data_IF_704902734565
#
_entry.id   IF_704902734565
#
_cell.length_a   1.000
_cell.length_b   1.000
_cell.length_c   1.000
_cell.angle_alpha   90.00
_cell.angle_beta   90.00
_cell.angle_gamma   90.00
#
_symmetry.space_group_name_H-M   'P 1'
#
loop_
_entity.id
_entity.type
_entity.pdbx_description
1 polymer ?
#
# COMPACT_ATOMS: atom_id res chain seq x y z
N UNK A 1 -9.78 5.03 -32.00
CA UNK A 1 -10.10 4.60 -30.72
C UNK A 1 -9.52 5.73 -29.62
N UNK A 2 -9.41 6.48 -29.49
CA UNK A 2 -8.86 7.28 -28.43
C UNK A 2 -9.90 8.49 -27.13
N UNK A 3 -10.69 7.52 -26.40
CA UNK A 3 -11.43 8.01 -25.64
C UNK A 3 -11.56 7.49 -24.27
N UNK A 4 -10.76 6.41 -23.96
CA UNK A 4 -10.39 5.76 -22.77
C UNK A 4 -9.48 5.91 -22.29
N UNK A 5 -8.54 6.55 -22.72
CA UNK A 5 -7.02 7.17 -21.54
C UNK A 5 -7.04 8.32 -20.86
N UNK A 6 -8.62 9.36 -21.31
CA UNK A 6 -8.64 10.71 -20.75
C UNK A 6 -9.45 9.64 -19.53
N UNK A 7 -10.11 9.32 -19.68
CA UNK A 7 -11.04 8.63 -18.59
C UNK A 7 -10.44 7.89 -17.43
N UNK A 8 -9.50 6.93 -17.44
CA UNK A 8 -8.46 6.56 -16.90
C UNK A 8 -7.26 7.29 -16.15
N UNK A 9 -6.98 8.29 -17.13
CA UNK A 9 -6.28 9.10 -16.68
C UNK A 9 -6.68 10.32 -15.21
N UNK A 10 -8.12 9.97 -15.47
CA UNK A 10 -9.05 11.22 -14.23
C UNK A 10 -9.34 10.22 -13.56
N UNK A 11 -9.79 9.01 -14.12
CA UNK A 11 -10.13 8.15 -12.67
C UNK A 11 -8.60 7.80 -11.41
N UNK A 12 -7.08 7.66 -12.10
CA UNK A 12 -6.26 7.13 -11.66
C UNK A 12 -5.85 8.75 -10.99
N UNK A 13 -6.04 9.87 -11.14
CA UNK A 13 -6.03 11.14 -10.66
C UNK A 13 -6.41 11.56 -9.22
N UNK A 14 -7.96 11.39 -9.54
CA UNK A 14 -8.68 10.92 -8.75
C UNK A 14 -8.52 10.22 -7.07
N UNK A 15 -8.14 8.71 -7.34
CA UNK A 15 -7.43 7.72 -6.62
C UNK A 15 -6.47 8.22 -5.67
N UNK A 16 -4.81 8.89 -6.71
CA UNK A 16 -3.95 9.57 -6.29
C UNK A 16 -4.29 10.88 -5.49
N UNK A 17 -5.37 11.49 -5.35
CA UNK A 17 -5.82 12.49 -4.57
C UNK A 17 -5.88 11.66 -3.38
N UNK A 18 -6.86 10.69 -3.38
CA UNK A 18 -7.81 10.00 -2.12
C UNK A 18 -6.74 9.31 -1.31
N UNK A 19 -5.57 9.02 -1.41
CA UNK A 19 -4.37 8.33 -1.39
C UNK A 19 -3.21 9.13 -0.48
N UNK A 20 -3.23 10.83 -1.38
CA UNK A 20 -2.36 11.12 -1.24
C UNK A 20 -2.41 11.78 -0.08
N UNK A 21 -3.60 12.72 0.36
CA UNK A 21 -3.72 13.33 1.94
C UNK A 21 -3.99 12.70 3.14
N UNK A 22 -4.35 11.39 3.51
CA UNK A 22 -4.35 10.36 4.43
C UNK A 22 -3.01 9.83 4.75
N UNK A 23 -2.26 9.65 3.40
CA UNK A 23 -0.93 9.45 3.65
C UNK A 23 -0.10 10.14 4.17
N UNK A 24 -0.02 11.43 3.49
CA UNK A 24 0.91 12.68 4.03
C UNK A 24 0.18 13.09 5.41
N UNK A 25 -0.82 12.89 5.88
CA UNK A 25 -1.55 13.23 7.12
C UNK A 25 -0.81 12.23 8.20
N UNK A 26 -0.81 11.13 7.85
CA UNK A 26 -0.33 9.30 8.44
C UNK A 26 1.15 9.94 8.98
N UNK A 27 2.22 10.73 7.64
CA UNK A 27 3.67 10.77 7.34
C UNK A 27 3.64 11.78 8.37
N UNK A 28 3.05 13.03 8.91
CA UNK A 28 3.56 14.17 9.69
C UNK A 28 3.06 13.99 11.11
N UNK A 29 2.13 13.01 11.09
CA UNK A 29 1.35 12.51 12.44
C UNK A 29 2.55 11.23 13.06
N UNK A 30 3.13 10.63 12.31
CA UNK A 30 4.07 9.37 12.68
C UNK A 30 5.32 10.15 12.70
N UNK A 31 5.70 11.21 11.67
CA UNK A 31 7.09 12.25 12.25
C UNK A 31 7.21 12.85 13.46
N UNK A 32 5.88 13.54 14.12
CA UNK A 32 5.69 13.93 15.19
C UNK A 32 5.50 12.69 16.42
N UNK A 33 5.39 12.20 15.92
CA UNK A 33 5.86 10.90 17.47
C UNK A 33 7.49 10.58 17.37
N UNK A 34 7.89 10.30 16.18
CA UNK A 34 9.24 9.66 16.16
C UNK A 34 10.02 11.16 16.78
N UNK A 35 9.70 12.04 16.00
CA UNK A 35 10.56 13.55 16.64
C UNK A 35 10.18 13.69 17.93
N UNK A 36 9.03 13.37 18.81
CA UNK A 36 9.05 13.18 20.36
C UNK A 36 9.69 12.42 21.18
N UNK A 37 10.39 11.25 19.94
CA UNK A 37 10.76 9.99 21.10
C UNK A 37 12.41 9.96 20.70
N UNK A 38 12.98 10.64 19.49
CA UNK A 38 14.11 10.98 19.18
C UNK A 38 14.99 12.01 19.59
N UNK A 39 16.16 12.16 20.65
CA UNK A 39 16.91 12.80 21.40
C UNK A 39 17.01 14.33 20.07
N UNK A 40 17.08 15.70 20.65
CA UNK A 40 17.27 16.90 19.73
C UNK A 40 18.61 16.54 18.92
N UNK A 41 18.65 17.22 17.56
CA UNK A 41 19.98 16.68 16.80
C UNK A 41 19.73 15.71 16.07
N UNK A 42 19.02 14.71 16.12
CA UNK A 42 19.18 13.24 15.63
C UNK A 42 18.41 13.31 14.31
N UNK A 43 18.91 12.81 13.12
CA UNK A 43 18.02 12.83 11.73
C UNK A 43 16.83 11.57 12.13
N UNK A 44 16.18 12.09 11.45
CA UNK A 44 14.74 11.21 11.08
C UNK A 44 14.54 11.03 9.85
N UNK A 45 14.91 9.85 9.24
CA UNK A 45 14.81 9.23 7.90
C UNK A 45 13.73 8.13 7.52
N UNK A 46 12.48 8.03 7.57
CA UNK A 46 11.66 6.80 6.87
C UNK A 46 11.00 7.29 5.54
N UNK A 47 10.81 6.31 5.11
CA UNK A 47 9.29 6.12 3.39
C UNK A 47 8.00 5.83 3.93
N UNK A 48 6.90 7.04 4.17
CA UNK A 48 5.62 7.35 4.75
C UNK A 48 5.05 6.54 3.81
N UNK A 49 5.39 6.31 2.61
CA UNK A 49 4.51 5.25 1.57
C UNK A 49 4.90 3.73 1.55
N UNK A 50 5.91 4.01 1.47
CA UNK A 50 6.53 2.04 2.42
C UNK A 50 5.56 1.56 3.91
N UNK A 51 5.71 2.44 4.70
CA UNK A 51 5.08 2.00 5.67
C UNK A 51 3.49 2.13 5.62
N UNK A 52 2.93 2.93 5.26
CA UNK A 52 1.35 2.68 4.68
C UNK A 52 1.02 1.74 3.70
N UNK A 53 1.96 1.47 3.01
CA UNK A 53 1.93 0.09 1.91
C UNK A 53 1.91 -1.02 2.71
N UNK A 54 2.59 -1.55 3.95
CA UNK A 54 2.83 -2.39 4.56
C UNK A 54 2.02 -2.56 5.24
N UNK A 55 1.36 -1.32 5.90
CA UNK A 55 0.08 -1.58 7.04
C UNK A 55 -1.07 -1.90 6.24
N UNK A 56 -1.27 -1.13 4.86
CA UNK A 56 -2.85 -1.35 4.34
C UNK A 56 -2.51 -3.16 3.24
N UNK A 57 -1.00 -3.40 3.23
CA UNK A 57 -0.98 -4.53 3.11
C UNK A 57 -1.38 -5.41 4.13
N UNK A 58 -1.15 -5.08 5.28
CA UNK A 58 -1.25 -6.33 6.73
C UNK A 58 -3.04 -6.12 7.49
N UNK A 59 -3.28 -5.20 7.10
CA UNK A 59 -5.05 -5.04 6.95
C UNK A 59 -5.77 -5.52 6.30
N UNK A 60 -5.37 -6.28 4.96
CA UNK A 60 -6.00 -7.24 3.93
C UNK A 60 -5.84 -8.42 5.02
N UNK A 61 -4.90 -9.19 5.27
CA UNK A 61 -5.25 -10.02 6.26
C UNK A 61 -5.35 -9.89 7.61
N UNK A 62 -5.38 -8.72 8.48
CA UNK A 62 -6.45 -8.67 9.25
C UNK A 62 -7.70 -8.48 9.67
N UNK A 63 -8.50 -9.19 10.77
CA UNK A 63 -10.00 -9.30 11.09
C UNK A 63 -10.76 -8.26 11.91
N UNK A 64 -11.96 -8.46 12.01
CA UNK A 64 -12.30 -7.73 13.11
C UNK A 64 -11.21 -6.26 13.57
N UNK A 65 -11.99 -5.95 14.81
CA UNK A 65 -11.33 -4.56 15.40
C UNK A 65 -10.19 -4.13 14.69
N UNK A 66 -8.46 -5.28 14.83
CA UNK A 66 -7.78 -4.58 14.12
C UNK A 66 -7.12 -4.19 12.65
N UNK A 67 -8.63 -4.73 11.97
CA UNK A 67 -8.51 -4.12 10.52
C UNK A 67 -9.14 -2.64 10.62
N UNK A 68 -10.01 -2.53 11.48
CA UNK A 68 -10.89 -1.15 11.44
C UNK A 68 -9.66 -0.17 12.19
N UNK A 69 -8.79 -0.66 13.77
CA UNK A 69 -7.75 0.04 14.22
C UNK A 69 -6.33 0.71 12.78
N UNK A 70 -6.13 -0.59 11.63
CA UNK A 70 -5.01 -0.20 10.81
C UNK A 70 -5.82 0.53 9.90
N UNK A 71 -6.88 0.44 9.45
CA UNK A 71 -7.45 1.14 8.27
C UNK A 71 -7.80 2.78 9.04
N UNK A 72 -8.02 3.25 10.01
CA UNK A 72 -8.43 4.70 10.95
C UNK A 72 -6.99 4.94 10.96
N UNK A 73 -6.09 4.27 11.27
CA UNK A 73 -4.45 4.90 11.58
C UNK A 73 -4.13 5.73 10.41
N UNK A 74 -4.98 5.34 9.53
CA UNK A 74 -3.96 4.96 7.62
C UNK A 74 -4.81 6.20 7.73
N UNK A 75 -6.01 6.97 7.95
CA UNK A 75 -6.70 7.61 7.54
C UNK A 75 -7.61 6.85 6.37
N UNK A 76 -8.12 6.04 6.23
CA UNK A 76 -8.78 4.90 4.95
C UNK A 76 -10.52 4.50 5.76
N UNK A 77 -10.87 5.20 6.47
CA UNK A 77 -11.79 5.09 7.43
C UNK A 77 -13.07 5.20 6.49
N UNK A 78 -13.26 6.19 5.42
CA UNK A 78 -13.79 6.50 4.75
C UNK A 78 -14.08 5.71 3.24
N UNK A 79 -13.09 4.76 2.90
CA UNK A 79 -12.63 3.77 1.84
C UNK A 79 -12.82 2.68 2.38
N UNK A 80 -13.38 1.72 1.35
CA UNK A 80 -13.32 0.39 1.38
C UNK A 80 -11.90 -0.11 0.71
N UNK A 81 -11.78 -1.45 1.81
CA UNK A 81 -10.49 -2.16 1.21
C UNK A 81 -10.06 -2.21 -0.15
N UNK A 82 -11.25 -2.56 -0.87
CA UNK A 82 -10.78 -3.21 -2.67
C UNK A 82 -10.59 -1.42 -3.14
N UNK A 83 -11.54 -0.44 -2.51
CA UNK A 83 -10.72 0.79 -3.11
C UNK A 83 -9.44 1.32 -2.76
N UNK A 84 -9.12 1.01 -1.66
CA UNK A 84 -7.49 1.17 -1.34
C UNK A 84 -6.82 0.25 -2.08
N UNK A 85 -7.02 -1.19 -2.50
CA UNK A 85 -6.54 -1.55 -2.63
C UNK A 85 -6.28 -1.05 -4.30
N UNK A 86 -6.87 -0.95 -5.02
CA UNK A 86 -7.09 -0.69 -6.76
C UNK A 86 -6.22 0.85 -6.91
N UNK A 87 -6.45 2.10 -5.87
CA UNK A 87 -5.60 3.04 -5.36
C UNK A 87 -4.45 2.59 -5.44
N UNK A 88 -3.47 1.47 -4.45
CA UNK A 88 -2.39 1.60 -4.38
C UNK A 88 -1.89 0.75 -6.08
N UNK A 89 -2.99 -0.02 -6.42
CA UNK A 89 -2.52 -0.38 -7.92
C UNK A 89 -2.48 0.71 -9.18
N UNK A 90 -2.75 1.83 -8.57
CA UNK A 90 -3.33 2.69 -10.08
C UNK A 90 -2.31 3.63 -9.26
N UNK A 91 -1.82 3.87 -8.13
CA UNK A 91 -0.59 4.45 -8.04
C UNK A 91 0.68 4.32 -8.12
N UNK A 92 1.17 2.46 -7.58
CA UNK A 92 2.53 1.77 -8.36
C UNK A 92 2.42 1.59 -9.89
N UNK A 93 1.10 1.93 -10.63
CA UNK A 93 1.44 1.65 -11.99
C UNK A 93 1.96 2.84 -12.19
N UNK A 94 1.29 4.21 -11.81
CA UNK A 94 1.74 5.58 -12.54
C UNK A 94 3.59 5.89 -11.81
N UNK A 95 3.66 5.64 -10.77
CA UNK A 95 4.80 5.62 -10.09
C UNK A 95 6.03 4.92 -10.48
N UNK A 96 6.14 3.09 -11.29
CA UNK A 96 6.48 2.35 -12.26
C UNK A 96 6.99 2.85 -13.45
N UNK A 97 5.67 3.50 -13.83
CA UNK A 97 6.03 4.51 -15.38
C UNK A 97 7.22 5.63 -15.49
N UNK A 98 8.46 4.85 -15.37
CA UNK A 98 9.78 5.83 -15.15
C UNK A 98 9.36 6.73 -16.04
N UNK A 99 9.81 8.23 -15.23
CA UNK A 99 10.72 9.38 -15.77
C UNK A 99 12.10 9.38 -15.70
N UNK A 100 12.37 9.56 -17.30
CA UNK A 100 13.67 9.24 -17.69
C UNK A 100 15.13 9.53 -16.72
N UNK A 101 14.81 9.89 -15.42
CA UNK A 101 15.70 10.03 -14.67
C UNK A 101 15.27 9.63 -12.91
N UNK A 102 14.30 8.94 -12.90
CA UNK A 102 13.72 8.66 -11.73
C UNK A 102 13.27 7.33 -11.53
N UNK A 103 13.85 5.97 -10.70
CA UNK A 103 13.53 4.66 -10.67
C UNK A 103 13.20 4.53 -9.15
N UNK A 104 11.65 4.38 -9.23
CA UNK A 104 10.97 3.78 -7.61
C UNK A 104 10.39 2.28 -7.95
N UNK A 105 10.88 1.60 -6.87
CA UNK A 105 10.79 0.13 -6.36
C UNK A 105 10.06 -0.21 -5.19
N UNK A 106 8.67 -0.73 -5.34
CA UNK A 106 8.16 -0.57 -3.76
C UNK A 106 8.17 -2.13 -3.22
N UNK A 107 8.51 -2.44 -2.32
CA UNK A 107 8.75 -4.33 -1.97
C UNK A 107 8.01 -4.33 -0.24
N UNK A 108 7.31 -4.99 -0.42
CA UNK A 108 6.59 -5.06 1.30
C UNK A 108 6.53 -7.13 1.37
N UNK A 109 7.42 -7.48 1.91
CA UNK A 109 6.80 -9.03 2.48
C UNK A 109 6.54 -9.34 3.53
N UNK A 110 5.43 -10.04 3.34
CA UNK A 110 5.06 -10.40 4.55
C UNK A 110 5.09 -11.90 5.22
N UNK A 111 5.52 -12.35 6.49
CA UNK A 111 6.41 -13.55 6.72
C UNK A 111 5.49 -14.25 7.91
N UNK A 112 4.54 -15.04 7.21
CA UNK A 112 3.89 -15.34 7.99
C UNK A 112 4.26 -16.85 7.76
N UNK A 113 3.74 -17.26 9.69
CA UNK A 113 4.03 -18.95 10.03
C UNK A 113 3.25 -19.89 9.35
N UNK A 114 3.26 -20.13 7.72
CA UNK A 114 1.73 -20.96 7.06
C UNK A 114 1.68 -22.11 7.88
N UNK A 115 0.62 -22.33 7.81
CA UNK A 115 -0.06 -23.74 7.83
C UNK A 115 0.31 -24.24 5.95
N UNK A 116 0.11 -25.43 5.59
CA UNK A 116 0.40 -25.70 3.90
C UNK A 116 -0.70 -25.49 2.93
N UNK A 117 -1.58 -24.30 3.15
CA UNK A 117 -2.43 -23.88 2.16
C UNK A 117 -3.04 -22.35 2.68
N UNK A 118 -2.33 -21.65 2.56
CA UNK A 118 -3.25 -20.19 2.64
C UNK A 118 -3.57 -19.52 1.24
N UNK A 119 -4.66 -19.18 0.74
CA UNK A 119 -5.02 -18.71 -0.43
C UNK A 119 -5.05 -17.99 -0.46
N UNK A 120 -4.09 -17.07 -0.94
CA UNK A 120 -4.13 -15.22 -0.75
C UNK A 120 -4.68 -15.01 -2.18
N UNK A 121 -5.87 -13.79 -2.72
CA UNK A 121 -6.52 -13.23 -3.42
C UNK A 121 -5.70 -12.62 -4.57
N UNK A 122 -6.30 -13.07 -5.54
CA UNK A 122 -5.56 -13.12 -7.06
C UNK A 122 -5.30 -11.56 -7.23
N UNK A 123 -5.72 -10.61 -6.63
CA UNK A 123 -5.31 -9.04 -6.81
C UNK A 123 -4.35 -8.82 -6.14
N UNK A 124 -3.57 -9.70 -5.13
CA UNK A 124 -2.19 -9.36 -4.31
C UNK A 124 -1.29 -9.85 -5.69
N UNK A 125 -1.43 -10.35 -6.68
CA UNK A 125 0.25 -10.71 -7.25
C UNK A 125 0.70 -9.87 -8.23
N UNK A 126 0.87 -8.77 -8.23
CA UNK A 126 2.38 -8.50 -8.71
C UNK A 126 3.30 -9.61 -9.27
N UNK A 127 4.13 -9.46 -10.18
CA UNK A 127 3.75 -10.39 -11.60
C UNK A 127 5.33 -11.63 -10.73
N UNK A 128 4.47 -12.55 -10.08
CA UNK A 128 5.46 -13.90 -10.15
C UNK A 128 4.39 -14.62 -10.68
N UNK A 129 4.32 -15.89 -11.48
CA UNK A 129 4.24 -17.00 -11.96
C UNK A 129 3.11 -17.67 -10.62
N UNK A 130 2.05 -18.57 -10.84
CA UNK A 130 1.69 -19.30 -9.76
C UNK A 130 2.22 -21.01 -9.79
N UNK A 131 3.59 -21.25 -9.77
CA UNK A 131 3.59 -22.70 -9.35
C UNK A 131 4.44 -23.29 -8.31
N UNK A 132 3.56 -23.52 -7.40
CA UNK A 132 4.16 -24.69 -6.67
C UNK A 132 3.15 -24.81 -4.97
N UNK A 133 1.75 -24.96 -5.65
CA UNK A 133 1.02 -26.07 -5.12
C UNK A 133 0.58 -27.37 -5.53
N UNK A 134 1.55 -27.82 -6.09
CA UNK A 134 1.07 -29.14 -6.68
C UNK A 134 1.59 -30.18 -5.85
N UNK A 135 1.38 -31.07 -5.18
CA UNK A 135 1.00 -32.29 -4.34
C UNK A 135 2.61 -32.97 -3.89
N UNK A 136 2.85 -33.16 -2.93
CA UNK A 136 2.70 -34.65 -2.06
C UNK A 136 2.21 -35.11 -0.82
N UNK A 137 1.19 -36.09 -0.72
CA UNK A 137 1.16 -37.11 0.06
C UNK A 137 2.68 -37.88 -0.06
#
# INVERSE_FOLDING_TARGET
MASDSGLISVLVLLDLSALSAPNADFAFALYKRLNARTAAGNNIFFSPLGISTALSVLSTGAHSETHSQLFSSLGYSTLNQTQVNEAYQHLFHVLGQSQENQKLDVVSFLTLPLPPCFSFPSSFFLPFSPQSCLSRL
#
